data_IF_482575969829
#
_entry.id   IF_482575969829
#
_cell.length_a   1.000
_cell.length_b   1.000
_cell.length_c   1.000
_cell.angle_alpha   90.00
_cell.angle_beta   90.00
_cell.angle_gamma   90.00
#
_symmetry.space_group_name_H-M   'P 1'
#
loop_
_entity.id
_entity.type
_entity.pdbx_description
1 polymer ?
#
# COMPACT_ATOMS: atom_id res chain seq x y z
N UNK A 1 -0.34 -6.69 6.79
CA UNK A 1 0.99 -6.04 6.05
C UNK A 1 2.32 -7.53 7.04
N UNK A 2 2.14 -7.83 8.12
CA UNK A 2 2.83 -8.58 8.58
C UNK A 2 3.10 -10.14 8.24
N UNK A 3 1.85 -10.47 8.24
CA UNK A 3 1.15 -11.57 7.17
C UNK A 3 1.49 -12.02 5.83
N UNK A 4 1.85 -10.95 5.22
CA UNK A 4 2.47 -10.75 3.76
C UNK A 4 3.63 -10.62 3.52
N UNK A 5 4.37 -10.68 5.17
CA UNK A 5 6.17 -10.73 4.91
C UNK A 5 6.38 -9.47 4.71
N UNK A 6 5.85 -7.96 4.57
CA UNK A 6 5.75 -6.88 4.39
C UNK A 6 5.92 -6.12 6.62
N UNK A 7 7.32 -5.96 7.00
CA UNK A 7 7.44 -5.88 8.12
C UNK A 7 7.76 -4.56 8.67
N UNK A 8 7.67 -3.26 7.94
CA UNK A 8 7.81 -2.00 7.29
C UNK A 8 7.07 -0.94 6.40
N UNK A 9 6.59 -0.10 6.93
CA UNK A 9 6.42 0.79 5.43
C UNK A 9 7.27 1.37 4.67
N UNK A 10 8.79 1.31 4.81
CA UNK A 10 10.05 1.23 3.94
C UNK A 10 10.14 -0.06 3.31
N UNK A 11 9.29 -0.80 3.70
CA UNK A 11 9.66 -2.46 2.96
C UNK A 11 8.58 -2.46 2.09
N UNK A 12 7.51 -1.98 2.20
CA UNK A 12 6.43 -1.89 0.90
C UNK A 12 6.49 -0.69 0.07
N UNK A 13 7.01 0.54 0.64
CA UNK A 13 7.97 1.50 -0.16
C UNK A 13 8.83 1.11 -1.03
N UNK A 14 9.34 0.29 -0.83
CA UNK A 14 10.93 0.04 -1.86
C UNK A 14 10.09 -1.25 -2.92
N UNK A 15 9.13 -1.82 -2.20
CA UNK A 15 8.06 -2.89 -3.22
C UNK A 15 7.16 -2.56 -4.43
N UNK A 16 6.87 -1.11 -3.77
CA UNK A 16 5.95 0.09 -4.80
C UNK A 16 6.96 0.49 -5.72
N UNK A 17 8.26 0.90 -5.52
CA UNK A 17 9.34 1.28 -6.18
C UNK A 17 9.85 0.78 -7.18
N UNK A 18 9.94 -0.37 -7.04
CA UNK A 18 10.15 -1.89 -7.72
C UNK A 18 9.18 -1.91 -9.05
N UNK A 19 8.26 -1.87 -8.43
CA UNK A 19 6.58 -1.82 -9.42
C UNK A 19 6.78 -0.67 -10.41
N UNK A 20 7.42 0.68 -10.25
CA UNK A 20 7.29 1.86 -10.73
C UNK A 20 6.53 2.97 -10.18
N UNK A 21 6.03 2.57 -9.12
CA UNK A 21 5.18 3.71 -8.63
C UNK A 21 5.72 4.10 -6.82
N UNK A 22 6.37 5.74 -7.60
CA UNK A 22 6.67 6.54 -6.48
C UNK A 22 5.74 7.17 -5.58
N UNK A 23 6.53 7.01 -4.32
CA UNK A 23 5.34 7.62 -2.98
C UNK A 23 5.99 7.73 -2.26
N UNK A 24 6.12 8.57 -1.32
CA UNK A 24 6.70 9.09 -0.27
C UNK A 24 6.30 8.18 0.81
N UNK A 25 7.54 8.03 1.85
CA UNK A 25 7.30 7.07 3.02
C UNK A 25 5.98 7.90 3.91
N UNK A 26 6.14 9.21 4.63
CA UNK A 26 4.64 10.08 4.74
C UNK A 26 3.11 9.43 4.14
N UNK A 27 3.58 9.97 2.60
CA UNK A 27 2.28 9.41 1.85
C UNK A 27 1.75 8.27 2.29
N UNK A 28 2.57 7.34 1.85
CA UNK A 28 2.41 5.63 2.37
C UNK A 28 1.85 5.17 3.63
N UNK A 29 2.34 6.12 4.85
CA UNK A 29 2.21 5.80 5.99
C UNK A 29 0.85 6.55 6.74
N UNK A 30 0.55 7.34 6.41
CA UNK A 30 -0.99 8.52 5.57
C UNK A 30 -1.43 7.08 5.45
N UNK A 31 -1.62 6.72 4.16
CA UNK A 31 -2.54 5.60 3.35
C UNK A 31 -2.69 4.48 4.42
N UNK A 32 -1.38 3.95 4.79
CA UNK A 32 -2.03 2.71 6.04
C UNK A 32 -2.71 3.22 7.26
N UNK A 33 -2.20 4.15 8.23
CA UNK A 33 -2.97 4.70 8.83
C UNK A 33 -5.02 4.67 8.44
N UNK A 34 -5.08 4.88 7.36
CA UNK A 34 -6.34 5.23 7.01
C UNK A 34 -6.75 7.01 7.02
N UNK A 35 -5.46 8.01 7.06
CA UNK A 35 -5.70 8.95 7.18
C UNK A 35 -5.40 9.91 6.16
N UNK A 36 -5.69 9.08 4.83
CA UNK A 36 -5.99 9.74 3.37
C UNK A 36 -7.27 9.34 2.69
N UNK A 37 -8.06 10.17 2.49
CA UNK A 37 -9.01 9.93 2.09
C UNK A 37 -9.27 9.45 -0.11
N UNK A 38 -7.65 10.60 0.00
CA UNK A 38 -7.58 10.15 -2.02
C UNK A 38 -6.07 10.06 -2.48
N UNK A 39 -6.60 9.15 -2.91
CA UNK A 39 -4.84 8.00 -3.52
C UNK A 39 -5.94 7.60 -4.99
N UNK A 40 -4.42 7.49 -5.87
CA UNK A 40 -4.79 7.20 -7.44
C UNK A 40 -5.11 5.71 -7.32
N UNK A 41 -5.53 5.30 -8.43
CA UNK A 41 -6.04 3.66 -8.69
C UNK A 41 -4.82 3.18 -8.53
N UNK A 42 -3.61 4.01 -9.53
CA UNK A 42 -2.06 3.21 -9.72
C UNK A 42 -1.92 3.19 -8.31
N UNK A 43 -1.61 3.78 -7.22
CA UNK A 43 -1.27 3.67 -5.93
C UNK A 43 -1.99 2.01 -5.36
N UNK A 44 -3.28 1.80 -5.79
CA UNK A 44 -3.78 0.71 -5.07
C UNK A 44 -3.73 -0.25 -5.97
N UNK A 45 -3.49 -0.35 -7.17
CA UNK A 45 -3.02 -1.42 -8.36
C UNK A 45 -1.61 -1.68 -7.65
N UNK A 46 -0.97 -1.10 -7.14
CA UNK A 46 0.11 -1.06 -6.63
C UNK A 46 0.32 -1.87 -5.11
N UNK A 47 -0.18 -1.26 -4.47
CA UNK A 47 -0.58 -2.18 -3.11
C UNK A 47 -1.39 -3.65 -3.13
N UNK A 48 -2.05 -3.63 -4.00
CA UNK A 48 -2.69 -4.96 -4.35
C UNK A 48 -1.43 -5.46 -4.61
N UNK A 49 -0.78 -5.66 -5.71
CA UNK A 49 0.26 -6.17 -6.45
C UNK A 49 1.44 -6.32 -5.28
N UNK A 50 2.07 -5.70 -4.31
CA UNK A 50 2.80 -5.58 -3.74
C UNK A 50 2.59 -6.08 -2.24
N UNK A 51 1.00 -6.59 -1.75
CA UNK A 51 0.59 -7.22 -0.74
C UNK A 51 0.07 -8.87 -1.49
N UNK A 52 -0.29 -9.30 -2.53
CA UNK A 52 -0.66 -9.89 -3.10
C UNK A 52 -2.10 -9.84 -2.37
N UNK A 53 -3.04 -8.99 -2.54
CA UNK A 53 -4.50 -8.99 -2.19
C UNK A 53 -5.39 -8.68 -3.30
N UNK A 54 -6.26 -9.17 -2.98
CA UNK A 54 -7.99 -8.43 -3.90
C UNK A 54 -7.68 -7.12 -3.19
N UNK A 55 -8.86 -6.32 -4.39
CA UNK A 55 -9.57 -5.24 -4.11
C UNK A 55 -10.51 -5.50 -2.29
N UNK A 56 -11.16 -6.54 -2.43
CA UNK A 56 -11.83 -6.78 -1.18
C UNK A 56 -11.10 -7.48 0.07
N UNK A 57 -9.96 -7.61 -0.12
CA UNK A 57 -8.96 -7.29 0.90
C UNK A 57 -8.59 -5.98 1.49
N UNK A 58 -8.81 -5.37 0.71
CA UNK A 58 -8.27 -4.10 0.90
C UNK A 58 -9.31 -2.65 1.76
N UNK A 59 -10.39 -3.25 1.16
CA UNK A 59 -12.20 -2.54 1.38
C UNK A 59 -12.30 -3.04 2.68
N UNK A 60 -11.91 -4.04 3.59
CA UNK A 60 -12.54 -4.23 4.81
C UNK A 60 -12.83 -3.53 5.68
N UNK A 61 -13.93 -2.35 5.13
CA UNK A 61 -15.33 -1.35 6.22
C UNK A 61 -15.65 -2.76 7.02
N UNK A 62 -15.15 -2.63 8.50
CA UNK A 62 -15.68 -2.69 9.56
C UNK A 62 -15.99 -1.44 10.40
#
# INVERSE_FOLDING_TARGET
>A
MAERGVRSVSALRRKLEELGISISDAQLGRIIDGRSSHFNSIVVGGLLTALNCGLSDLFAVR
#
